data_IF_315325849265
#
_entry.id   IF_315325849265
#
_cell.length_a   1.000
_cell.length_b   1.000
_cell.length_c   1.000
_cell.angle_alpha   90.00
_cell.angle_beta   90.00
_cell.angle_gamma   90.00
#
_symmetry.space_group_name_H-M   'P 1'
#
loop_
_entity.id
_entity.type
_entity.pdbx_description
1 polymer ?
#
# COMPACT_ATOMS: atom_id res chain seq x y z
N UNK A 1 1.31 11.52 -16.92
CA UNK A 1 0.63 12.68 -18.01
C UNK A 1 -0.91 12.50 -17.56
N UNK A 2 -1.58 11.96 -17.74
CA UNK A 2 -3.15 11.88 -17.41
C UNK A 2 -3.69 11.94 -16.50
N UNK A 3 -3.05 11.97 -15.10
CA UNK A 3 -3.51 12.84 -14.01
C UNK A 3 -3.00 13.85 -13.28
N UNK A 4 -2.08 14.30 -14.68
CA UNK A 4 -1.54 15.71 -14.27
C UNK A 4 -1.25 16.26 -12.72
N UNK A 5 -0.68 15.33 -12.27
CA UNK A 5 -0.03 15.00 -10.64
C UNK A 5 1.16 16.27 -10.77
N UNK A 6 1.61 17.12 -10.03
CA UNK A 6 2.40 17.77 -9.37
C UNK A 6 3.58 16.81 -9.28
N UNK A 7 4.00 15.65 -8.76
CA UNK A 7 4.95 14.86 -8.63
C UNK A 7 4.31 13.10 -9.36
N UNK A 8 4.93 12.17 -10.07
CA UNK A 8 4.49 10.59 -10.03
C UNK A 8 5.54 10.16 -9.61
N UNK A 9 5.64 8.90 -8.98
CA UNK A 9 6.42 8.02 -8.56
C UNK A 9 6.06 6.61 -8.60
N UNK A 10 6.87 5.88 -9.03
CA UNK A 10 6.68 4.42 -9.49
C UNK A 10 7.59 3.63 -9.03
N UNK A 11 7.81 2.58 -8.05
CA UNK A 11 8.66 1.69 -7.49
C UNK A 11 8.37 0.22 -7.81
N UNK A 12 9.69 -0.21 -8.23
CA UNK A 12 9.29 -2.18 -8.35
C UNK A 12 10.10 -2.65 -7.99
N UNK A 13 10.26 -3.54 -6.72
CA UNK A 13 11.13 -4.22 -6.04
C UNK A 13 10.47 -6.04 -6.32
N UNK A 14 11.60 -6.42 -6.25
CA UNK A 14 11.45 -8.22 -5.77
C UNK A 14 11.18 -8.28 -4.91
N UNK A 15 10.05 -9.20 -4.08
CA UNK A 15 10.50 -9.19 -2.31
C UNK A 15 10.77 -10.08 -2.27
N UNK A 16 11.18 -10.57 -2.57
CA UNK A 16 12.00 -12.08 -1.90
C UNK A 16 13.59 -12.14 -1.96
N UNK A 17 13.92 -11.21 -2.47
CA UNK A 17 15.64 -10.54 -1.86
C UNK A 17 15.42 -8.84 -1.86
N UNK A 18 14.62 -8.29 -1.75
CA UNK A 18 14.52 -6.71 -1.42
C UNK A 18 15.07 -5.66 -2.77
N UNK A 19 15.74 -6.42 -3.46
CA UNK A 19 15.98 -5.80 -5.13
C UNK A 19 15.30 -4.53 -5.73
N UNK A 20 15.59 -3.57 -5.89
CA UNK A 20 14.89 -2.68 -5.92
C UNK A 20 15.08 -2.77 -8.14
N UNK A 21 14.00 -3.14 -8.86
CA UNK A 21 14.34 -3.49 -9.93
C UNK A 21 13.80 -2.43 -11.20
N UNK A 22 13.05 -1.45 -10.42
CA UNK A 22 12.75 0.29 -11.28
C UNK A 22 12.11 1.01 -9.84
N UNK A 23 12.96 2.38 -9.71
CA UNK A 23 12.67 3.67 -8.86
C UNK A 23 12.84 4.89 -9.80
N UNK A 24 11.57 5.49 -10.44
CA UNK A 24 11.12 6.42 -11.31
C UNK A 24 10.37 7.56 -10.14
N UNK A 25 10.64 8.92 -10.46
CA UNK A 25 10.03 10.37 -10.41
C UNK A 25 9.40 10.97 -11.76
N UNK A 26 8.75 11.52 -11.62
CA UNK A 26 8.39 12.62 -12.54
C UNK A 26 7.43 13.57 -12.18
N UNK A 27 7.75 14.86 -12.25
CA UNK A 27 9.19 15.58 -13.14
C UNK A 27 10.31 15.26 -12.43
N UNK A 28 11.63 14.72 -13.23
CA UNK A 28 12.89 14.19 -12.40
C UNK A 28 13.30 15.76 -12.24
N UNK A 29 13.62 15.73 -10.55
CA UNK A 29 14.63 16.44 -10.12
C UNK A 29 15.94 16.11 -9.55
N UNK A 30 17.47 16.06 -10.71
CA UNK A 30 18.51 15.68 -10.31
C UNK A 30 19.22 16.36 -8.88
N UNK A 31 18.33 17.01 -8.35
CA UNK A 31 19.09 17.31 -6.81
C UNK A 31 18.34 16.20 -6.11
N UNK A 32 17.31 15.84 -6.17
CA UNK A 32 16.22 14.89 -5.20
C UNK A 32 16.22 13.16 -5.41
N UNK A 33 16.03 12.41 -4.34
CA UNK A 33 15.48 11.57 -4.63
C UNK A 33 14.25 11.01 -4.28
N UNK A 34 13.41 11.56 -4.38
CA UNK A 34 11.58 11.55 -4.32
C UNK A 34 11.54 10.38 -3.28
N UNK A 35 11.98 9.38 -4.00
CA UNK A 35 11.39 7.49 -3.44
C UNK A 35 11.89 8.01 -2.03
N UNK A 36 13.01 8.23 -1.57
CA UNK A 36 13.92 8.19 -0.24
C UNK A 36 13.87 9.54 0.57
N UNK A 37 13.62 10.88 -0.12
CA UNK A 37 13.36 12.04 0.59
C UNK A 37 12.00 12.36 1.01
N UNK A 38 11.17 12.33 0.18
CA UNK A 38 10.19 12.81 0.21
C UNK A 38 9.08 11.67 1.05
N UNK A 39 8.05 12.81 2.14
CA UNK A 39 7.64 11.81 2.78
C UNK A 39 5.86 12.73 2.55
N UNK A 40 4.99 11.32 3.19
CA UNK A 40 3.77 11.74 2.89
C UNK A 40 2.89 11.17 4.01
N UNK A 41 1.63 10.92 3.95
CA UNK A 41 0.69 10.47 5.02
C UNK A 41 0.28 9.30 4.59
N UNK A 42 0.76 7.95 4.60
CA UNK A 42 0.30 7.00 3.39
C UNK A 42 -1.15 7.13 3.38
N UNK A 43 -2.01 6.99 4.30
CA UNK A 43 -3.61 6.99 4.33
C UNK A 43 -3.83 5.49 4.45
N UNK A 44 -4.62 5.27 3.03
CA UNK A 44 -5.14 3.72 3.66
C UNK A 44 -4.48 2.53 2.84
N UNK A 45 -3.29 2.69 2.33
CA UNK A 45 -2.28 1.97 2.07
C UNK A 45 -2.07 1.31 3.55
N UNK A 46 -1.72 1.98 4.69
CA UNK A 46 -1.31 1.95 6.15
C UNK A 46 -1.96 0.64 7.05
N UNK A 47 -3.36 0.46 6.00
CA UNK A 47 -4.63 -0.35 7.07
C UNK A 47 -4.01 -2.27 6.72
N UNK A 48 -2.82 -1.72 5.72
CA UNK A 48 -2.87 -3.64 5.22
C UNK A 48 -1.40 -4.07 6.49
N UNK A 49 -0.65 -2.74 6.88
CA UNK A 49 0.22 -2.81 8.11
C UNK A 49 -0.92 -3.17 9.20
N UNK A 50 -1.19 -2.47 9.77
CA UNK A 50 -2.43 -2.97 10.75
C UNK A 50 -3.13 -4.47 10.85
N UNK A 51 -3.38 -4.44 9.54
CA UNK A 51 -4.53 -5.83 9.54
C UNK A 51 -3.41 -6.97 9.76
N UNK A 52 -2.44 -6.95 9.53
CA UNK A 52 -1.33 -7.92 9.65
C UNK A 52 -0.77 -8.19 10.88
N UNK A 53 -0.59 -6.45 11.56
CA UNK A 53 -0.15 -6.70 13.06
C UNK A 53 -1.33 -7.28 13.87
N UNK A 54 -2.85 -6.76 13.59
CA UNK A 54 -4.07 -7.32 14.46
C UNK A 54 -4.14 -8.63 14.11
N UNK A 55 -3.98 -9.75 12.67
CA UNK A 55 -3.89 -11.20 12.44
C UNK A 55 -3.29 -11.78 13.45
N UNK A 56 -1.62 -11.38 13.43
CA UNK A 56 -0.39 -11.94 14.32
C UNK A 56 -0.70 -11.99 15.47
N UNK A 57 -1.20 -10.94 16.21
CA UNK A 57 -1.55 -11.01 17.61
C UNK A 57 -3.20 -11.62 17.81
N UNK A 58 -3.81 -11.98 17.21
CA UNK A 58 -4.76 -12.95 17.02
C UNK A 58 -5.95 -11.94 17.92
N UNK A 59 -5.59 -10.63 17.77
CA UNK A 59 -7.09 -9.94 17.74
C UNK A 59 -8.17 -9.96 16.74
N UNK A 60 -7.92 -10.12 15.49
CA UNK A 60 -9.14 -10.04 15.01
C UNK A 60 -8.71 -11.33 13.87
N UNK A 61 -9.84 -12.15 13.68
CA UNK A 61 -9.70 -13.08 12.45
C UNK A 61 -10.78 -13.17 11.20
N UNK A 62 -10.60 -13.72 10.55
CA UNK A 62 -11.55 -13.75 9.45
C UNK A 62 -13.41 -13.69 9.67
N UNK A 63 -14.24 -14.00 11.00
CA UNK A 63 -15.36 -14.56 11.62
C UNK A 63 -15.45 -12.60 11.80
N UNK A 64 -14.23 -11.63 12.54
CA UNK A 64 -14.21 -10.42 13.43
C UNK A 64 -15.16 -9.65 12.41
N UNK A 65 -16.66 -8.96 13.08
CA UNK A 65 -17.05 -8.15 12.24
C UNK A 65 -17.20 -6.24 13.06
N UNK A 66 -17.53 -5.64 12.48
CA UNK A 66 -17.05 -4.02 13.30
C UNK A 66 -18.08 -2.97 12.70
N UNK A 67 -18.67 -2.65 13.65
CA UNK A 67 -19.85 -1.56 13.54
C UNK A 67 -18.98 -0.33 13.41
N UNK A 68 -19.71 0.20 11.62
CA UNK A 68 -18.77 1.75 11.03
C UNK A 68 -19.63 2.55 11.40
N UNK A 69 -20.57 2.45 12.23
CA UNK A 69 -21.39 3.69 12.33
C UNK A 69 -22.23 4.30 11.43
N UNK A 70 -22.30 3.81 10.19
CA UNK A 70 -22.77 4.14 8.91
C UNK A 70 -22.41 5.84 8.64
N UNK A 71 -21.11 5.65 8.80
CA UNK A 71 -20.73 7.40 7.91
C UNK A 71 -19.76 7.92 9.07
N UNK A 72 -20.23 7.86 10.24
CA UNK A 72 -19.65 8.76 11.37
C UNK A 72 -19.24 8.23 12.71
N UNK A 73 -18.35 8.48 13.55
CA UNK A 73 -17.88 8.16 14.59
C UNK A 73 -17.85 8.82 15.60
N UNK A 74 -18.53 9.25 16.38
CA UNK A 74 -18.27 10.60 17.68
C UNK A 74 -17.39 9.79 18.40
N UNK A 75 -15.88 10.30 18.18
CA UNK A 75 -14.66 8.94 18.79
C UNK A 75 -14.46 9.32 20.48
N UNK A 76 -14.69 11.12 20.30
CA UNK A 76 -14.52 11.51 21.79
C UNK A 76 -15.80 12.69 21.91
N UNK A 77 -15.63 13.70 22.52
CA UNK A 77 -16.33 14.69 22.52
C UNK A 77 -15.97 15.99 21.61
N UNK A 78 -14.72 16.01 21.44
CA UNK A 78 -14.02 16.49 20.57
C UNK A 78 -13.70 16.37 19.03
N UNK A 79 -13.54 14.83 18.68
CA UNK A 79 -13.27 14.48 17.51
C UNK A 79 -14.02 13.40 16.95
N UNK A 80 -14.55 13.24 15.90
CA UNK A 80 -15.39 12.46 15.04
C UNK A 80 -14.55 12.14 14.06
N UNK A 81 -14.96 10.95 13.83
CA UNK A 81 -14.03 9.90 12.33
C UNK A 81 -15.11 9.67 11.54
N UNK A 82 -14.98 9.71 9.95
CA UNK A 82 -15.72 9.98 8.84
C UNK A 82 -15.03 8.68 8.10
N UNK A 83 -16.11 7.40 7.46
CA UNK A 83 -16.12 7.03 6.19
C UNK A 83 -16.05 7.79 5.02
N UNK A 84 -15.85 7.27 4.03
CA UNK A 84 -16.61 7.71 2.90
C UNK A 84 -18.21 7.09 2.37
N UNK A 85 -18.45 6.03 2.38
CA UNK A 85 -19.47 5.59 2.13
C UNK A 85 -20.05 4.82 3.46
N UNK A 86 -21.49 4.96 3.32
CA UNK A 86 -22.43 4.51 4.44
C UNK A 86 -22.41 3.13 5.00
N UNK A 87 -21.73 2.81 5.80
CA UNK A 87 -21.43 1.12 6.24
C UNK A 87 -21.84 0.59 7.49
N UNK A 88 -22.99 -0.18 7.61
CA UNK A 88 -23.64 -0.51 9.33
C UNK A 88 -22.09 -1.34 9.82
N UNK A 89 -22.55 -2.72 9.30
CA UNK A 89 -21.51 -3.71 9.75
C UNK A 89 -20.83 -4.07 9.11
N UNK A 90 -19.26 -4.28 8.81
CA UNK A 90 -18.13 -4.87 8.01
C UNK A 90 -17.60 -6.12 8.51
N UNK A 91 -17.62 -7.44 7.75
CA UNK A 91 -16.65 -8.54 8.00
C UNK A 91 -14.94 -7.86 8.19
N UNK A 92 -14.11 -8.19 8.48
CA UNK A 92 -12.61 -7.87 8.37
C UNK A 92 -12.18 -7.89 7.14
N UNK A 93 -12.41 -8.23 5.78
CA UNK A 93 -12.79 -8.44 4.80
C UNK A 93 -13.18 -7.09 3.98
N UNK A 94 -14.63 -7.31 4.77
CA UNK A 94 -14.96 -5.92 4.15
C UNK A 94 -14.77 -4.30 4.40
N UNK A 95 -13.76 -4.38 5.69
CA UNK A 95 -13.01 -2.78 6.32
C UNK A 95 -12.20 -2.74 5.29
N UNK A 96 -11.34 -4.01 4.82
CA UNK A 96 -10.45 -3.75 3.94
C UNK A 96 -11.23 -3.37 2.90
N UNK A 97 -11.87 -4.10 1.88
CA UNK A 97 -12.50 -3.81 0.23
C UNK A 97 -13.18 -2.55 0.20
N UNK A 98 -14.29 -2.05 1.71
CA UNK A 98 -14.75 -0.58 1.65
C UNK A 98 -13.50 0.37 1.86
N UNK A 99 -12.37 0.16 2.65
CA UNK A 99 -11.41 1.11 3.02
C UNK A 99 -12.04 1.65 4.16
N UNK A 100 -12.89 1.08 5.07
CA UNK A 100 -13.70 2.50 6.46
C UNK A 100 -12.66 2.19 7.02
N UNK A 101 -12.24 4.09 7.73
CA UNK A 101 -11.87 4.17 8.68
C UNK A 101 -11.82 3.60 10.36
N UNK A 102 -13.21 4.03 10.20
CA UNK A 102 -14.18 3.51 11.46
C UNK A 102 -13.86 2.32 12.07
N UNK A 103 -13.89 1.41 10.97
CA UNK A 103 -13.79 -0.09 10.68
C UNK A 103 -12.14 -0.36 11.29
N UNK A 104 -11.34 0.07 10.63
CA UNK A 104 -10.04 0.02 10.86
C UNK A 104 -9.14 0.70 12.35
N UNK A 105 -10.25 1.79 12.58
CA UNK A 105 -9.80 2.43 13.83
C UNK A 105 -10.27 2.20 15.10
N UNK A 106 -11.33 0.90 14.87
CA UNK A 106 -11.92 0.20 15.86
C UNK A 106 -10.80 -1.16 15.87
N UNK A 107 -10.47 -1.65 15.26
CA UNK A 107 -9.22 -2.39 14.69
C UNK A 107 -8.21 -2.05 15.50
N UNK A 108 -7.41 -1.25 15.54
CA UNK A 108 -6.29 -0.16 16.05
C UNK A 108 -6.58 -0.49 17.71
N UNK A 109 -7.53 0.27 18.31
CA UNK A 109 -7.74 0.52 19.31
C UNK A 109 -8.21 -1.14 20.25
N UNK A 110 -8.65 -2.34 19.86
CA UNK A 110 -8.21 -3.69 20.06
C UNK A 110 -7.29 -3.97 20.00
N UNK A 111 -5.60 -3.54 18.90
CA UNK A 111 -4.41 -4.08 18.83
C UNK A 111 -3.82 -3.47 20.05
N UNK A 112 -3.78 -1.77 20.81
CA UNK A 112 -3.59 -1.44 21.43
C UNK A 112 -2.10 -0.55 21.22
N UNK A 113 -2.10 1.04 21.49
CA UNK A 113 -0.70 1.73 21.06
C UNK A 113 0.49 0.54 21.05
N UNK A 114 1.10 0.07 22.11
CA UNK A 114 2.15 -0.56 22.13
C UNK A 114 2.48 -1.65 21.15
N UNK A 115 1.44 -2.49 20.69
CA UNK A 115 1.65 -3.22 19.65
C UNK A 115 1.41 -2.62 18.26
N UNK A 116 0.47 -1.13 17.75
CA UNK A 116 0.32 -0.94 16.75
C UNK A 116 1.70 -0.13 16.07
N UNK A 117 2.48 0.54 18.09
CA UNK A 117 3.70 0.97 17.32
C UNK A 117 5.10 0.41 17.05
N UNK A 118 5.24 -1.31 17.61
CA UNK A 118 6.24 -2.30 17.71
C UNK A 118 5.98 -2.53 15.85
N UNK A 119 4.54 -3.37 15.45
CA UNK A 119 4.51 -3.31 14.43
C UNK A 119 5.03 -2.60 13.08
N UNK A 120 4.38 -1.24 13.34
CA UNK A 120 4.52 0.07 12.76
C UNK A 120 6.31 0.08 12.75
N UNK A 121 7.06 -0.68 13.55
CA UNK A 121 8.49 -0.09 13.47
C UNK A 121 9.15 -1.50 13.31
N UNK A 122 8.26 -2.25 13.24
CA UNK A 122 8.87 -3.75 12.69
C UNK A 122 9.02 -3.79 11.48
N UNK A 123 7.99 -3.29 10.58
CA UNK A 123 7.86 -3.07 8.87
C UNK A 123 8.74 -1.69 8.68
N UNK A 124 9.45 -1.47 9.31
CA UNK A 124 10.54 -0.26 8.52
C UNK A 124 9.95 0.93 8.72
N UNK A 125 8.97 1.28 9.38
CA UNK A 125 8.39 2.98 9.38
C UNK A 125 9.49 3.59 10.60
N UNK A 126 9.64 4.84 10.52
CA UNK A 126 10.06 5.76 11.35
C UNK A 126 11.60 5.16 11.42
N UNK A 127 12.20 4.94 10.41
CA UNK A 127 13.81 4.16 10.07
C UNK A 127 14.18 4.71 9.35
N UNK A 128 15.18 4.86 8.59
CA UNK A 128 15.99 4.82 7.30
C UNK A 128 16.17 3.45 7.00
N UNK A 129 15.73 3.66 5.51
CA UNK A 129 15.42 2.15 4.65
C UNK A 129 17.14 1.20 4.64
N UNK A 130 17.78 1.67 4.87
CA UNK A 130 19.21 1.57 4.68
C UNK A 130 19.79 1.39 3.04
N UNK A 131 19.14 1.83 1.88
CA UNK A 131 19.73 2.48 0.61
C UNK A 131 20.86 2.94 0.32
N UNK A 132 21.78 3.78 1.54
CA UNK A 132 22.57 4.43 1.50
C UNK A 132 22.50 6.07 0.83
N UNK A 133 21.44 6.16 0.42
CA UNK A 133 21.61 7.78 0.12
C UNK A 133 21.74 8.75 0.99
N UNK A 134 22.66 9.91 0.24
CA UNK A 134 22.64 11.45 1.60
C UNK A 134 21.19 11.60 2.17
N UNK A 135 20.04 11.96 0.89
CA UNK A 135 19.04 12.38 1.35
C UNK A 135 17.99 11.89 2.08
N UNK A 136 18.08 10.34 2.66
CA UNK A 136 17.02 9.58 2.79
C UNK A 136 16.70 10.25 4.00
N UNK A 137 15.50 9.80 4.34
CA UNK A 137 14.19 10.39 5.06
C UNK A 137 13.77 8.83 6.16
N UNK A 138 13.83 9.48 7.63
CA UNK A 138 13.11 8.07 8.14
C UNK A 138 11.84 8.07 8.50
N UNK A 139 11.13 9.20 7.46
CA UNK A 139 9.60 9.56 8.15
C UNK A 139 8.99 10.02 9.08
N UNK A 140 8.20 10.48 9.57
CA UNK A 140 7.44 11.23 10.44
C UNK A 140 6.71 10.07 11.51
N UNK A 141 7.59 8.99 12.77
CA UNK A 141 6.42 8.68 13.38
C UNK A 141 6.85 8.77 14.98
N UNK A 142 6.01 9.62 15.75
CA UNK A 142 5.76 9.83 17.17
C UNK A 142 6.15 9.34 17.79
N UNK A 143 6.99 9.29 18.91
CA UNK A 143 7.19 8.84 20.08
C UNK A 143 6.06 8.04 21.02
N UNK A 144 6.48 6.70 21.22
CA UNK A 144 5.64 5.62 21.87
C UNK A 144 5.08 6.46 23.38
N UNK A 145 5.64 7.49 23.85
CA UNK A 145 5.16 8.08 25.18
C UNK A 145 4.48 9.20 25.03
N UNK A 146 4.35 9.73 23.78
CA UNK A 146 3.75 10.65 23.26
C UNK A 146 2.24 10.49 22.60
N UNK A 147 1.96 8.95 22.05
CA UNK A 147 1.18 8.11 21.71
C UNK A 147 -0.02 8.64 22.33
N UNK A 148 -1.11 8.95 21.88
CA UNK A 148 -2.47 9.23 22.29
C UNK A 148 -3.28 8.37 21.77
N UNK A 149 -4.59 7.49 22.39
CA UNK A 149 -5.55 6.70 21.83
C UNK A 149 -6.16 7.29 20.44
N UNK A 150 -6.67 9.20 20.33
CA UNK A 150 -6.54 9.34 18.95
C UNK A 150 -5.51 9.27 17.93
N UNK A 151 -4.37 8.87 18.32
CA UNK A 151 -2.95 9.23 17.41
C UNK A 151 -2.84 7.90 16.93
N UNK A 152 -3.51 6.79 17.70
CA UNK A 152 -3.52 5.28 17.67
C UNK A 152 -5.13 5.04 16.61
N UNK A 153 -6.26 5.78 16.62
CA UNK A 153 -7.39 5.98 15.75
C UNK A 153 -7.17 6.10 14.39
N UNK A 154 -6.70 7.50 14.42
CA UNK A 154 -5.98 8.20 13.02
C UNK A 154 -4.66 7.60 12.34
N UNK A 155 -3.72 7.13 13.14
CA UNK A 155 -3.12 5.95 12.49
C UNK A 155 -3.35 4.88 11.96
N UNK A 156 -4.09 3.89 12.51
CA UNK A 156 -4.31 2.67 11.98
C UNK A 156 -4.72 3.14 10.49
N UNK A 157 -5.14 3.98 9.83
CA UNK A 157 -5.52 4.41 8.67
C UNK A 157 -4.61 5.40 7.87
N UNK A 158 -3.48 5.58 8.93
CA UNK A 158 -2.34 5.87 7.98
C UNK A 158 -2.32 7.68 8.26
N UNK A 159 -2.82 8.07 9.03
CA UNK A 159 -2.91 9.40 9.52
C UNK A 159 -1.93 9.71 10.33
N UNK A 160 -1.38 11.26 10.55
CA UNK A 160 -0.58 11.22 11.75
C UNK A 160 0.81 10.78 12.02
N UNK A 161 1.05 10.06 10.93
CA UNK A 161 2.56 9.24 10.13
C UNK A 161 3.18 9.66 9.24
N UNK A 162 4.22 9.90 9.10
CA UNK A 162 5.05 10.40 7.42
C UNK A 162 5.99 9.47 7.25
N UNK A 163 5.61 8.99 5.85
CA UNK A 163 6.32 7.64 5.40
C UNK A 163 7.21 8.13 3.99
N UNK A 164 8.24 7.38 3.70
CA UNK A 164 8.92 7.62 2.22
C UNK A 164 7.90 6.22 1.37
N UNK A 165 7.71 6.48 0.09
CA UNK A 165 7.81 5.77 -0.98
C UNK A 165 7.96 4.49 -0.44
N UNK A 166 9.61 4.49 -0.79
CA UNK A 166 10.10 3.19 -0.20
C UNK A 166 9.79 2.47 1.49
N UNK A 167 9.60 3.21 2.20
CA UNK A 167 9.18 2.18 3.50
C UNK A 167 7.87 1.86 2.87
N UNK A 168 7.07 2.75 2.19
CA UNK A 168 5.66 1.82 2.12
C UNK A 168 6.19 0.57 0.81
N UNK A 169 6.77 0.41 0.14
CA UNK A 169 7.21 -0.68 -0.88
C UNK A 169 7.76 -1.49 -0.14
N UNK A 170 8.62 -1.64 0.80
CA UNK A 170 9.25 -2.51 1.62
C UNK A 170 8.35 -3.35 2.43
N UNK A 171 7.77 -2.23 2.90
CA UNK A 171 6.36 -3.08 4.17
C UNK A 171 5.40 -4.08 3.26
N UNK A 172 5.07 -3.77 1.66
CA UNK A 172 4.41 -4.33 1.02
C UNK A 172 5.07 -5.68 0.95
N UNK A 173 6.35 -6.11 0.29
CA UNK A 173 7.35 -6.76 0.06
C UNK A 173 7.12 -8.01 1.26
N UNK A 174 7.20 -7.09 2.45
CA UNK A 174 7.46 -8.55 3.74
C UNK A 174 6.06 -8.83 3.47
N UNK A 175 5.06 -8.26 3.51
CA UNK A 175 3.52 -8.89 3.39
C UNK A 175 3.59 -10.11 2.09
N UNK A 176 4.38 -9.80 0.97
CA UNK A 176 4.10 -9.92 0.18
C UNK A 176 4.79 -12.04 0.01
N UNK A 177 6.33 -11.74 1.11
CA UNK A 177 7.15 -12.85 0.89
C UNK A 177 7.12 -13.70 2.08
N UNK A 178 6.08 -13.69 2.85
CA UNK A 178 5.59 -14.86 4.35
C UNK A 178 6.10 -13.72 5.46
N UNK A 179 6.17 -12.22 5.22
CA UNK A 179 6.19 -11.70 6.52
C UNK A 179 7.55 -11.10 6.56
N UNK A 180 8.87 -11.56 5.94
CA UNK A 180 10.20 -10.73 6.21
C UNK A 180 10.41 -9.91 5.77
N UNK A 181 11.03 -8.82 6.20
CA UNK A 181 11.71 -7.88 6.23
C UNK A 181 13.07 -7.56 5.25
N UNK A 182 13.13 -7.12 4.37
CA UNK A 182 14.31 -7.36 3.67
C UNK A 182 15.23 -5.77 3.46
N UNK A 183 16.20 -5.96 3.72
CA UNK A 183 16.97 -4.39 3.38
C UNK A 183 16.66 -4.40 2.07
N UNK A 184 16.41 -3.09 1.27
CA UNK A 184 16.25 -2.41 0.20
C UNK A 184 17.84 -2.42 -0.28
N UNK A 185 17.54 -2.89 -1.89
CA UNK A 185 18.74 -3.17 -2.33
C UNK A 185 19.01 -2.37 -3.65
N UNK A 186 20.19 -1.51 -4.28
CA UNK A 186 20.04 -0.95 -6.21
C UNK A 186 21.16 -1.90 -6.38
N UNK A 187 22.21 -2.07 -5.95
CA UNK A 187 23.52 -2.73 -6.34
C UNK A 187 23.75 -4.22 -6.02
N UNK A 188 23.69 -5.35 -7.14
CA UNK A 188 23.43 -6.45 -6.68
C UNK A 188 25.00 -7.01 -7.09
N UNK A 189 25.68 -6.68 -7.77
CA UNK A 189 27.25 -6.97 -7.49
C UNK A 189 27.99 -5.91 -8.52
N UNK A 190 29.49 -5.67 -8.50
CA UNK A 190 30.03 -4.83 -9.25
C UNK A 190 31.29 -5.57 -9.60
N UNK A 191 31.38 -5.70 -10.89
CA UNK A 191 32.39 -6.34 -11.52
C UNK A 191 33.86 -5.66 -12.16
N UNK A 192 35.11 -6.27 -12.08
CA UNK A 192 36.31 -5.49 -12.93
C UNK A 192 35.78 -5.67 -14.41
N UNK A 193 36.38 -4.68 -15.42
CA UNK A 193 36.36 -4.97 -16.92
C UNK A 193 36.50 -6.29 -17.53
N UNK A 194 37.20 -7.06 -16.73
CA UNK A 194 37.73 -8.68 -16.93
C UNK A 194 36.44 -9.22 -16.96
N UNK A 195 35.55 -9.00 -15.54
CA UNK A 195 34.48 -9.58 -15.77
C UNK A 195 34.60 -10.57 -14.10
N UNK A 196 35.89 -9.92 -13.50
CA UNK A 196 36.13 -10.49 -12.34
C UNK A 196 34.96 -10.21 -11.25
N UNK A 197 34.40 -10.62 -10.44
CA UNK A 197 33.89 -10.28 -9.26
C UNK A 197 34.46 -9.74 -7.79
N UNK A 198 34.10 -8.01 -8.13
CA UNK A 198 35.06 -7.86 -6.49
C UNK A 198 34.17 -7.28 -5.30
N UNK A 199 32.74 -7.44 -5.98
CA UNK A 199 31.80 -7.11 -4.76
C UNK A 199 30.33 -7.88 -5.30
N UNK A 200 29.83 -8.45 -4.50
CA UNK A 200 28.12 -8.68 -4.34
C UNK A 200 27.83 -8.74 -2.76
N UNK A 201 26.17 -8.02 -3.08
CA UNK A 201 25.26 -7.82 -2.13
C UNK A 201 24.38 -8.89 -2.27
N UNK A 202 24.37 -10.06 -0.99
CA UNK A 202 23.46 -10.73 -1.06
C UNK A 202 22.37 -10.50 -0.41
N UNK A 203 21.01 -11.01 -0.70
CA UNK A 203 20.20 -10.81 0.10
C UNK A 203 19.88 -11.06 1.14
N UNK A 204 19.82 -9.68 2.75
CA UNK A 204 20.13 -9.39 3.55
C UNK A 204 18.64 -9.24 4.38
N UNK A 205 17.80 -10.26 5.06
CA UNK A 205 16.75 -10.57 5.77
C UNK A 205 16.40 -9.69 7.55
N UNK A 206 16.30 -8.60 7.59
CA UNK A 206 16.33 -7.37 8.45
C UNK A 206 15.95 -8.51 10.04
N UNK A 207 14.25 -8.66 9.39
CA UNK A 207 13.48 -9.50 10.55
C UNK A 207 12.47 -10.31 9.86
N UNK A 208 12.02 -11.30 10.73
CA UNK A 208 10.69 -11.68 10.81
C UNK A 208 9.67 -11.05 11.14
N UNK A 209 8.80 -10.43 10.25
CA UNK A 209 7.56 -8.93 11.21
C UNK A 209 6.52 -9.71 11.18
N UNK A 210 5.56 -10.33 10.42
CA UNK A 210 4.88 -11.84 11.29
C UNK A 210 5.20 -13.23 10.58
N UNK A 211 4.33 -14.32 10.95
CA UNK A 211 4.41 -15.33 10.30
C UNK A 211 4.20 -15.55 8.85
N UNK A 212 4.51 -16.73 8.28
CA UNK A 212 4.09 -16.97 6.93
C UNK A 212 2.44 -17.20 6.42
N UNK A 213 1.78 -17.92 7.46
CA UNK A 213 0.39 -17.62 7.38
C UNK A 213 -0.29 -16.63 7.55
N UNK A 214 -0.24 -15.34 8.30
CA UNK A 214 -0.39 -14.41 8.37
C UNK A 214 -0.32 -13.64 7.34
N UNK A 215 1.06 -13.76 6.64
CA UNK A 215 1.00 -12.94 5.01
C UNK A 215 0.39 -13.89 4.31
N UNK A 216 0.10 -15.03 4.26
CA UNK A 216 -1.00 -15.75 3.48
C UNK A 216 -2.34 -15.30 3.68
N UNK A 217 -3.14 -15.01 4.78
CA UNK A 217 -4.08 -14.49 5.27
C UNK A 217 -4.35 -13.07 4.89
N UNK A 218 -3.48 -12.31 4.74
CA UNK A 218 -3.37 -10.60 4.29
C UNK A 218 -3.09 -10.72 2.92
N UNK A 219 -2.93 -11.32 2.16
CA UNK A 219 -2.72 -12.16 1.49
C UNK A 219 -4.22 -11.88 0.02
N UNK A 220 -4.55 -12.83 0.54
CA UNK A 220 -5.76 -13.27 0.40
C UNK A 220 -7.07 -12.16 0.81
N UNK A 221 -6.85 -11.50 1.78
CA UNK A 221 -7.58 -10.12 1.93
C UNK A 221 -7.55 -8.75 0.67
N UNK A 222 -6.08 -8.54 0.76
CA UNK A 222 -5.60 -7.82 -0.45
C UNK A 222 -6.14 -8.23 -1.74
N UNK A 223 -5.96 -9.54 -1.73
CA UNK A 223 -6.88 -10.16 -3.53
C UNK A 223 -8.48 -9.11 -3.62
N UNK A 224 -8.99 -9.34 -2.21
CA UNK A 224 -10.12 -9.41 -2.63
C UNK A 224 -10.53 -7.77 -2.30
N UNK A 225 -9.70 -6.43 -1.84
CA UNK A 225 -9.51 -5.36 -1.87
C UNK A 225 -9.90 -5.39 -3.50
N UNK A 226 -8.46 -6.00 -4.48
CA UNK A 226 -8.63 -5.96 -5.92
C UNK A 226 -9.95 -6.26 -6.79
N UNK A 227 -10.37 -7.65 -6.41
CA UNK A 227 -11.39 -8.01 -6.83
C UNK A 227 -12.90 -7.50 -6.84
N UNK A 228 -12.84 -7.10 -5.72
CA UNK A 228 -14.94 -6.63 -5.37
C UNK A 228 -14.40 -5.25 -4.31
N UNK A 229 -13.35 -4.78 -4.20
CA UNK A 229 -13.16 -3.23 -3.25
C UNK A 229 -12.96 -2.26 -4.05
N UNK A 230 -12.31 -1.05 -3.57
CA UNK A 230 -11.73 0.32 -4.02
C UNK A 230 -10.30 -0.44 -5.10
N UNK A 231 -9.84 -1.37 -5.03
CA UNK A 231 -8.64 -1.47 -5.83
C UNK A 231 -9.02 -2.27 -7.05
N UNK A 232 -10.37 -2.23 -7.53
CA UNK A 232 -11.09 -3.29 -8.82
C UNK A 232 -10.12 -2.55 -10.79
N UNK A 233 -9.78 -1.00 -10.41
CA UNK A 233 -9.23 -0.80 -11.29
C UNK A 233 -7.33 -1.09 -11.76
N UNK A 234 -6.67 -1.49 -10.64
CA UNK A 234 -5.45 -2.82 -10.91
C UNK A 234 -5.60 -4.01 -11.43
N UNK A 235 -6.86 -4.31 -11.50
CA UNK A 235 -6.97 -5.80 -12.21
C UNK A 235 -6.37 -6.41 -12.91
N UNK A 236 -5.57 -7.25 -13.46
CA UNK A 236 -5.27 -7.35 -14.96
C UNK A 236 -5.85 -8.68 -15.13
N UNK A 237 -6.65 -9.22 -16.36
CA UNK A 237 -7.08 -10.07 -16.69
C UNK A 237 -6.14 -11.27 -16.87
N UNK A 238 -7.01 -12.18 -16.43
CA UNK A 238 -5.68 -13.63 -16.46
C UNK A 238 -4.45 -13.63 -14.86
N UNK A 239 -4.53 -12.72 -14.26
CA UNK A 239 -3.87 -12.69 -13.08
C UNK A 239 -4.13 -12.50 -11.94
N UNK A 240 -3.61 -12.73 -10.51
CA UNK A 240 -3.92 -12.66 -9.18
C UNK A 240 -3.19 -11.30 -9.01
N UNK A 241 -4.22 -10.65 -8.26
CA UNK A 241 -3.67 -9.27 -7.89
C UNK A 241 -3.82 -9.15 -6.24
N UNK A 242 -3.02 -8.56 -5.82
CA UNK A 242 -3.54 -8.04 -4.09
C UNK A 242 -2.82 -6.91 -3.92
N UNK A 243 -2.99 -5.91 -3.26
CA UNK A 243 -3.13 -4.27 -2.53
C UNK A 243 -4.22 -3.57 -2.31
N UNK A 244 -3.71 -2.50 -1.96
CA UNK A 244 -4.41 -1.48 -1.13
C UNK A 244 -4.54 -0.40 -1.94
N UNK A 245 -5.55 0.72 -2.24
CA UNK A 245 -5.86 2.49 -2.54
C UNK A 245 -5.70 3.35 -1.45
N UNK A 246 -4.61 4.17 -1.39
CA UNK A 246 -4.41 5.17 -0.73
C UNK A 246 -4.89 6.55 -1.17
N UNK A 247 -5.59 7.26 0.34
CA UNK A 247 -5.99 8.65 -0.48
C UNK A 247 -5.68 9.59 0.79
N UNK A 248 -4.89 10.37 0.88
CA UNK A 248 -4.57 11.05 1.66
C UNK A 248 -4.23 12.69 1.34
N UNK A 249 -4.97 13.48 2.41
CA UNK A 249 -4.85 14.92 2.40
C UNK A 249 -3.20 15.47 2.11
N UNK A 250 -2.95 16.32 1.63
CA UNK A 250 -1.57 17.06 1.67
C UNK A 250 -1.49 17.71 2.81
N UNK A 251 -0.44 17.65 3.04
CA UNK A 251 0.26 18.74 4.50
C UNK A 251 1.50 19.73 3.93
N UNK A 252 1.09 21.24 4.23
CA UNK A 252 1.68 22.09 4.24
C UNK A 252 2.64 21.94 5.02
N UNK A 253 4.30 21.53 4.35
CA UNK A 253 4.91 20.92 5.08
C UNK A 253 5.99 22.47 6.29
N UNK A 254 5.39 23.61 5.84
CA UNK A 254 6.04 24.71 6.50
C UNK A 254 4.45 24.61 7.82
N UNK A 255 3.71 24.67 7.87
CA UNK A 255 2.74 24.96 8.46
C UNK A 255 1.99 23.69 9.63
N UNK A 256 2.41 22.42 8.90
CA UNK A 256 1.56 21.35 9.67
C UNK A 256 0.39 20.95 9.39
N UNK A 257 -0.28 22.27 8.73
CA UNK A 257 -1.43 21.69 8.45
C UNK A 257 -2.19 21.22 6.88
N UNK A 258 -3.44 20.78 7.02
CA UNK A 258 -3.76 20.09 5.93
C UNK A 258 -3.65 21.49 4.43
N UNK A 259 -3.33 20.79 3.25
CA UNK A 259 -3.93 22.21 2.46
C UNK A 259 -5.04 21.77 1.43
N UNK A 260 -6.22 22.68 1.28
CA UNK A 260 -7.69 22.13 1.17
C UNK A 260 -7.38 21.58 -0.41
N UNK A 261 -8.27 21.06 -0.77
CA UNK A 261 -8.73 20.29 -1.87
C UNK A 261 -7.04 19.66 -2.69
N UNK A 262 -5.97 19.17 -1.69
CA UNK A 262 -4.89 19.11 -1.99
C UNK A 262 -4.80 17.64 -1.78
N UNK A 263 -4.62 16.37 -2.47
CA UNK A 263 -4.60 15.32 -1.77
C UNK A 263 -3.02 14.29 -2.27
N UNK A 264 -3.04 13.11 -2.07
CA UNK A 264 -1.77 12.51 -2.07
C UNK A 264 -2.22 10.69 -2.46
N UNK A 265 -2.36 10.92 -3.83
CA UNK A 265 -3.21 9.47 -4.07
C UNK A 265 -2.25 8.28 -4.36
N UNK A 266 -2.70 7.11 -4.28
CA UNK A 266 -1.63 5.97 -3.90
C UNK A 266 -2.27 4.68 -4.21
N UNK A 267 -1.33 3.58 -4.72
CA UNK A 267 -1.62 1.95 -5.00
C UNK A 267 -0.40 1.22 -4.89
N UNK A 268 -0.55 0.59 -3.71
CA UNK A 268 0.55 -0.63 -3.07
C UNK A 268 0.11 -1.90 -3.01
N UNK A 269 0.78 -2.74 -3.84
CA UNK A 269 0.14 -3.97 -4.66
C UNK A 269 1.40 -4.96 -4.83
N UNK A 270 1.10 -6.08 -4.99
CA UNK A 270 1.72 -7.36 -5.58
C UNK A 270 1.63 -8.38 -6.14
N UNK A 271 2.10 -9.14 -7.12
CA UNK A 271 1.07 -10.09 -8.12
C UNK A 271 2.90 -10.98 -8.61
N UNK A 272 2.46 -12.28 -9.11
CA UNK A 272 1.07 -12.81 -8.78
C UNK A 272 0.91 -12.90 -7.37
N UNK A 273 -0.43 -13.89 -6.96
CA UNK A 273 -0.72 -14.28 -5.81
C UNK A 273 -1.02 -15.73 -6.19
N UNK A 274 -0.41 -16.45 -5.77
CA UNK A 274 -0.02 -16.82 -4.12
C UNK A 274 1.55 -16.53 -3.93
N UNK A 275 2.45 -16.36 -4.76
CA UNK A 275 4.00 -16.67 -5.10
C UNK A 275 4.40 -15.36 -5.43
N UNK A 276 3.79 -14.55 -5.22
CA UNK A 276 4.53 -12.79 -5.54
C UNK A 276 5.95 -12.73 -5.69
N UNK A 277 6.03 -11.80 -6.84
CA UNK A 277 7.23 -11.91 -7.93
C UNK A 277 8.04 -10.62 -7.85
N UNK A 278 6.14 -9.65 -7.94
CA UNK A 278 6.82 -8.25 -8.28
C UNK A 278 5.81 -7.55 -6.88
N UNK A 279 6.36 -6.52 -6.14
CA UNK A 279 5.99 -5.10 -5.03
C UNK A 279 5.85 -4.27 -6.00
N UNK A 280 4.80 -3.34 -6.16
CA UNK A 280 5.23 -2.24 -6.77
C UNK A 280 3.99 -1.05 -5.95
N UNK A 281 4.43 -0.50 -6.29
CA UNK A 281 3.79 1.13 -5.69
C UNK A 281 3.94 2.26 -6.66
N UNK A 282 2.92 2.73 -6.63
CA UNK A 282 2.72 3.83 -7.19
C UNK A 282 1.97 5.18 -6.43
N UNK A 283 2.86 6.68 -6.64
CA UNK A 283 1.89 7.36 -5.57
C UNK A 283 2.33 8.64 -7.07
N UNK A 284 1.16 9.32 -6.53
CA UNK A 284 0.82 10.66 -7.02
C UNK A 284 0.20 11.87 -6.24
N UNK A 285 1.33 12.47 -6.54
CA UNK A 285 1.26 14.27 -5.04
C UNK A 285 0.48 14.89 -6.39
N UNK A 286 -0.77 15.17 -5.75
CA UNK A 286 -1.67 16.55 -5.75
C UNK A 286 -2.18 16.41 -7.64
N UNK A 287 -2.88 14.62 -7.99
CA UNK A 287 -4.08 15.03 -8.53
C UNK A 287 -4.68 15.64 -9.15
N UNK A 288 -4.60 16.26 -10.32
CA UNK A 288 -6.37 16.92 -10.81
C UNK A 288 -7.17 15.73 -11.69
N UNK A 289 -9.00 16.87 -11.31
CA UNK A 289 -10.11 15.83 -11.77
C UNK A 289 -9.80 14.83 -10.81
N UNK A 290 -9.40 13.46 -11.08
CA UNK A 290 -9.95 12.32 -10.12
C UNK A 290 -8.82 12.37 -9.54
N UNK A 291 -9.36 12.55 -8.04
CA UNK A 291 -8.37 12.35 -6.87
C UNK A 291 -8.18 11.28 -6.16
N UNK A 292 -9.00 10.09 -6.19
CA UNK A 292 -8.68 9.15 -5.53
C UNK A 292 -7.66 8.32 -6.02
N UNK A 293 -6.89 6.87 -5.14
CA UNK A 293 -5.73 6.58 -5.80
C UNK A 293 -6.29 5.05 -6.29
N UNK A 294 -8.06 4.73 -6.60
CA UNK A 294 -8.45 3.65 -7.19
C UNK A 294 -8.69 3.97 -8.44
N UNK A 295 -8.75 5.42 -8.75
CA UNK A 295 -9.35 6.03 -10.06
C UNK A 295 -8.29 6.51 -10.96
N UNK A 296 -7.09 6.33 -9.92
CA UNK A 296 -5.38 7.55 -10.84
C UNK A 296 -4.30 6.72 -10.72
N UNK A 297 -4.17 5.81 -9.00
CA UNK A 297 -2.90 5.11 -9.19
C UNK A 297 -3.51 3.79 -9.23
N UNK A 298 -3.89 3.47 -9.16
CA UNK A 298 -4.84 1.76 -9.49
C UNK A 298 -4.27 1.81 -10.92
N UNK A 299 -5.14 2.07 -11.79
CA UNK A 299 -4.53 2.15 -13.17
C UNK A 299 -3.44 2.48 -13.47
N UNK A 300 -2.59 3.26 -13.17
CA UNK A 300 -0.71 3.12 -13.39
C UNK A 300 -0.37 1.93 -12.91
N UNK A 301 -0.73 1.63 -11.90
CA UNK A 301 -0.64 0.15 -11.04
C UNK A 301 -0.74 -0.80 -12.12
N UNK A 302 -1.71 -0.99 -12.89
CA UNK A 302 -2.04 -2.13 -13.71
C UNK A 302 -1.76 -1.68 -15.29
N UNK A 303 -1.13 -0.65 -15.55
CA UNK A 303 -0.57 -1.04 -16.82
C UNK A 303 1.11 -0.72 -16.54
N UNK A 304 1.37 -0.50 -15.56
CA UNK A 304 2.75 -1.11 -15.09
C UNK A 304 3.08 -2.74 -14.69
N UNK A 305 1.98 -3.38 -14.26
CA UNK A 305 1.76 -4.69 -14.39
C UNK A 305 1.84 -5.35 -15.37
N UNK A 306 0.95 -5.25 -15.93
CA UNK A 306 0.73 -5.35 -17.69
C UNK A 306 2.20 -5.24 -18.15
N UNK A 307 2.84 -4.56 -18.20
CA UNK A 307 4.12 -4.01 -19.24
C UNK A 307 5.06 -5.28 -18.31
N UNK A 308 5.50 -5.52 -16.90
CA UNK A 308 6.00 -6.39 -16.48
C UNK A 308 5.91 -7.53 -16.55
N UNK A 309 4.91 -8.43 -16.92
CA UNK A 309 3.93 -9.50 -17.24
C UNK A 309 4.42 -9.88 -18.40
N UNK A 310 4.08 -8.90 -19.82
CA UNK A 310 4.32 -8.97 -21.13
C UNK A 310 6.87 -8.93 -21.01
N UNK A 311 7.02 -8.03 -20.58
CA UNK A 311 8.23 -8.18 -20.90
C UNK A 311 8.94 -9.45 -19.92
N UNK A 312 8.37 -10.41 -18.88
CA UNK A 312 9.05 -11.66 -18.03
C UNK A 312 8.12 -13.03 -18.40
N UNK A 313 7.43 -12.78 -20.01
CA UNK A 313 6.22 -13.72 -20.11
C UNK A 313 6.14 -14.43 -18.75
N UNK A 314 5.37 -13.95 -18.16
CA UNK A 314 4.51 -14.43 -16.74
C UNK A 314 3.21 -15.17 -17.31
N UNK A 315 3.43 -16.75 -16.68
CA UNK A 315 1.96 -17.54 -17.25
C UNK A 315 0.93 -16.60 -16.43
N UNK A 316 0.21 -16.73 -16.52
CA UNK A 316 -1.45 -16.69 -16.38
C UNK A 316 -1.70 -16.97 -15.03
N UNK A 317 -2.09 -17.00 -14.14
CA UNK A 317 -2.32 -17.53 -12.70
C UNK A 317 -3.94 -17.54 -11.86
N UNK A 318 -4.66 -16.71 -12.75
CA UNK A 318 -6.26 -16.61 -12.54
C UNK A 318 -6.90 -16.72 -13.72
N UNK A 319 -8.18 -17.09 -13.48
CA UNK A 319 -9.19 -17.64 -14.70
C UNK A 319 -9.29 -16.18 -15.68
N UNK A 320 -9.54 -16.21 -16.81
CA UNK A 320 -9.31 -14.89 -17.84
C UNK A 320 -11.15 -14.83 -17.33
N UNK A 321 -11.69 -13.41 -17.55
CA UNK A 321 -13.30 -13.18 -17.38
C UNK A 321 -13.94 -13.84 -18.54
N UNK A 322 -14.62 -14.54 -18.33
CA UNK A 322 -15.87 -15.50 -19.26
C UNK A 322 -16.24 -14.04 -19.91
N UNK A 323 -15.88 -14.23 -21.13
CA UNK A 323 -16.92 -13.65 -22.58
C UNK A 323 -17.98 -13.69 -22.13
N UNK A 324 -19.00 -12.57 -21.11
CA UNK A 324 -20.36 -12.84 -21.64
C UNK A 324 -20.68 -12.62 -22.86
N UNK A 325 -21.11 -13.85 -23.47
CA UNK A 325 -21.82 -14.09 -25.07
C UNK A 325 -22.89 -13.09 -24.76
N UNK A 326 -22.52 -12.45 -26.03
CA UNK A 326 -23.40 -11.46 -26.72
C UNK A 326 -25.09 -11.41 -26.45
N UNK A 327 -25.26 -10.05 -25.79
CA UNK A 327 -26.28 -9.69 -25.51
C UNK A 327 -27.32 -9.29 -27.33
N UNK A 328 -27.35 -10.45 -27.69
CA UNK A 328 -27.92 -10.31 -28.99
C UNK A 328 -29.16 -9.49 -29.25
N UNK A 329 -29.08 -8.53 -29.75
CA UNK A 329 -30.14 -7.17 -30.10
C UNK A 329 -31.74 -7.97 -30.26
N UNK A 330 -32.42 -8.07 -29.72
CA UNK A 330 -33.52 -8.13 -29.15
C UNK A 330 -34.20 -7.80 -30.75
N UNK A 331 -34.68 -8.95 -31.44
CA UNK A 331 -35.54 -8.64 -32.93
C UNK A 331 -36.49 -7.47 -32.79
N UNK A 332 -36.82 -6.81 -33.47
CA UNK A 332 -37.93 -5.43 -33.09
C UNK A 332 -39.09 -6.82 -33.60
N UNK A 333 -40.18 -6.60 -33.15
CA UNK A 333 -40.95 -6.80 -33.01
C UNK A 333 -42.12 -6.22 -34.48
N UNK A 334 -42.50 -6.94 -35.31
CA UNK A 334 -43.37 -6.29 -36.55
C UNK A 334 -44.64 -6.40 -36.20
N UNK A 335 -45.49 -5.52 -36.16
CA UNK A 335 -46.66 -5.26 -36.09
C UNK A 335 -47.39 -6.60 -37.58
#
# INVERSE_FOLDING_TARGET
EKSRADLGMALVQDPQSGRILAMAAWPLDVKKIEPVEWVYEPGSTFKAILLAAALEKGIVNENSSFFCENVTWAFNSKVTLHDHEPEKTLTLSGVMERSSNIGTAKIGLKLGVKDFYLYTKAFGFGAKSGLGFHGESAGILRPLERFKQIDLAVGSYGHGIAVTPLQVLNAYSALANGGRLYEPRLVEKITEFEGEEVFRNDPAVIRQVISPDISGRVKAILRAVVEKGTGKNALVPGYSIAGKTGTSKKIDPRTGQYLTGKTVASFAGFFPVPEPQYTVLVVLDNPTGLIYGGETAAPAFREIAVKIINLKGLKSDAPLPRKTEDQTPARPISD
#
